data_IF_834461624654
#
_entry.id   IF_834461624654
#
_cell.length_a   1.000
_cell.length_b   1.000
_cell.length_c   1.000
_cell.angle_alpha   90.00
_cell.angle_beta   90.00
_cell.angle_gamma   90.00
#
_symmetry.space_group_name_H-M   'P 1'
#
loop_
_entity.id
_entity.type
_entity.pdbx_description
1 polymer ?
#
# COMPACT_ATOMS: atom_id res chain seq x y z
N UNK A 1 -32.97 15.29 -3.65
CA UNK A 1 -31.22 15.85 -3.49
C UNK A 1 -30.96 15.02 -4.63
N UNK A 2 -30.32 15.97 -5.43
CA UNK A 2 -30.40 15.01 -6.56
C UNK A 2 -28.84 14.52 -6.68
N UNK A 3 -29.20 13.35 -7.10
CA UNK A 3 -28.61 12.02 -7.71
C UNK A 3 -27.16 13.10 -8.52
N UNK A 4 -26.00 13.04 -7.90
CA UNK A 4 -24.91 13.20 -8.77
C UNK A 4 -24.60 11.71 -9.27
N UNK A 5 -25.14 11.55 -11.11
CA UNK A 5 -24.28 10.26 -11.34
C UNK A 5 -22.90 10.13 -10.91
N UNK A 6 -22.38 8.63 -11.09
CA UNK A 6 -21.22 8.21 -10.69
C UNK A 6 -20.25 8.51 -12.03
N UNK A 7 -21.07 9.41 -13.20
CA UNK A 7 -20.41 9.65 -14.47
C UNK A 7 -19.52 10.79 -14.06
N UNK A 8 -19.50 11.49 -12.93
CA UNK A 8 -18.74 12.90 -12.62
C UNK A 8 -17.37 12.65 -12.15
N UNK A 9 -16.83 11.27 -11.67
CA UNK A 9 -16.09 10.40 -10.93
C UNK A 9 -15.35 10.08 -12.62
N UNK A 10 -15.89 9.57 -13.27
CA UNK A 10 -15.09 8.83 -14.57
C UNK A 10 -13.86 9.46 -15.47
N UNK A 11 -14.23 11.52 -15.41
CA UNK A 11 -13.11 11.61 -15.93
C UNK A 11 -11.59 11.55 -15.77
N UNK A 12 -10.69 10.80 -16.45
CA UNK A 12 -9.53 10.84 -15.97
C UNK A 12 -8.97 12.42 -16.32
N UNK A 13 -8.06 12.85 -15.64
CA UNK A 13 -7.17 14.39 -16.46
C UNK A 13 -6.52 14.12 -16.95
N UNK A 14 -6.85 14.69 -18.77
CA UNK A 14 -5.66 14.22 -19.77
C UNK A 14 -4.65 15.44 -19.45
N UNK A 15 -4.54 16.19 -18.85
CA UNK A 15 -3.73 17.33 -18.57
C UNK A 15 -2.42 16.75 -18.00
N UNK A 16 -2.62 15.46 -16.98
CA UNK A 16 -1.56 15.02 -16.00
C UNK A 16 -0.72 13.75 -17.17
N UNK A 17 0.40 13.65 -17.65
CA UNK A 17 1.13 12.62 -17.78
C UNK A 17 1.16 11.51 -16.92
N UNK A 18 1.03 10.55 -17.03
CA UNK A 18 1.07 9.41 -16.48
C UNK A 18 2.39 8.71 -16.42
N UNK A 19 3.26 8.86 -15.32
CA UNK A 19 4.93 8.23 -15.88
C UNK A 19 4.87 6.46 -15.64
N UNK A 20 5.61 6.15 -16.56
CA UNK A 20 5.92 4.91 -16.95
C UNK A 20 7.39 4.63 -16.61
N UNK A 21 8.21 3.63 -16.40
CA UNK A 21 9.40 3.02 -16.45
C UNK A 21 9.61 1.79 -16.98
N UNK A 22 10.31 1.47 -17.51
CA UNK A 22 11.10 -0.09 -18.62
C UNK A 22 12.08 -0.54 -17.85
N UNK A 23 12.53 0.42 -17.09
CA UNK A 23 13.90 -0.11 -16.51
C UNK A 23 14.49 0.31 -15.17
N UNK A 24 14.79 -0.49 -14.26
CA UNK A 24 14.90 -0.41 -12.72
C UNK A 24 16.00 0.82 -12.51
N UNK A 25 16.96 1.64 -13.71
CA UNK A 25 17.75 2.28 -13.64
C UNK A 25 17.18 3.31 -13.86
N UNK A 26 16.05 4.01 -14.65
CA UNK A 26 15.11 4.69 -15.21
C UNK A 26 14.83 5.30 -13.82
N UNK A 27 14.02 4.76 -13.23
CA UNK A 27 13.12 4.90 -12.15
C UNK A 27 13.73 4.88 -10.95
N UNK A 28 14.75 4.36 -10.84
CA UNK A 28 15.79 5.07 -9.62
C UNK A 28 16.50 6.27 -9.58
N UNK A 29 16.59 6.53 -10.64
CA UNK A 29 17.40 7.99 -10.89
C UNK A 29 16.46 9.06 -10.83
N UNK A 30 15.20 8.81 -11.14
CA UNK A 30 13.85 9.83 -10.92
C UNK A 30 13.31 10.19 -9.25
N UNK A 31 13.47 8.62 -8.93
CA UNK A 31 13.01 8.48 -7.42
C UNK A 31 14.00 8.79 -6.28
N UNK A 32 15.33 9.10 -6.15
CA UNK A 32 16.46 9.20 -6.05
C UNK A 32 16.36 10.96 -5.33
N UNK A 33 15.34 11.36 -6.29
CA UNK A 33 16.01 13.21 -5.58
C UNK A 33 14.84 13.98 -4.81
N UNK A 34 14.17 12.85 -4.08
CA UNK A 34 12.80 12.89 -3.20
C UNK A 34 12.44 12.55 -1.96
N UNK A 35 13.43 11.53 -1.64
CA UNK A 35 13.57 10.80 -0.21
C UNK A 35 14.21 11.62 0.45
N UNK A 36 13.94 11.79 2.02
CA UNK A 36 13.79 12.29 3.01
C UNK A 36 14.04 11.00 4.04
N UNK A 37 15.30 10.76 5.06
CA UNK A 37 15.11 10.14 6.43
C UNK A 37 14.57 10.25 7.30
N UNK A 38 13.77 9.52 7.74
CA UNK A 38 13.17 10.10 9.48
C UNK A 38 14.12 9.36 10.58
N UNK A 39 14.89 9.97 11.30
CA UNK A 39 15.65 9.84 12.55
C UNK A 39 15.64 9.16 13.38
N UNK A 40 15.71 8.50 13.98
CA UNK A 40 15.51 8.14 15.42
C UNK A 40 16.73 7.54 16.06
N UNK A 41 17.04 8.26 17.15
CA UNK A 41 18.40 7.93 17.96
C UNK A 41 19.58 7.67 17.22
N UNK A 42 19.79 8.36 16.19
CA UNK A 42 20.60 8.65 14.90
C UNK A 42 20.49 7.27 14.16
N UNK A 43 19.62 6.54 13.99
CA UNK A 43 19.17 5.58 12.82
C UNK A 43 18.00 6.06 12.40
N UNK A 44 18.31 5.59 11.04
CA UNK A 44 16.74 5.79 10.08
C UNK A 44 15.68 4.72 10.29
N UNK A 45 14.80 5.00 10.58
CA UNK A 45 13.87 4.11 10.78
C UNK A 45 12.65 4.29 9.72
N UNK A 46 12.50 5.18 9.09
CA UNK A 46 12.28 5.26 8.13
C UNK A 46 12.32 6.25 6.71
N UNK A 47 11.82 6.24 5.71
CA UNK A 47 12.17 7.16 4.35
C UNK A 47 10.71 7.50 4.36
N UNK A 48 10.71 9.04 4.04
CA UNK A 48 9.72 9.67 3.89
C UNK A 48 9.94 10.67 2.51
N UNK A 49 8.82 10.92 1.95
CA UNK A 49 8.94 12.17 0.55
C UNK A 49 7.70 12.54 1.01
N UNK A 50 7.47 14.03 0.62
CA UNK A 50 6.18 14.72 0.62
C UNK A 50 6.86 15.84 -0.28
N UNK A 51 5.72 16.54 -1.52
CA UNK A 51 5.53 16.98 -2.04
C UNK A 51 5.16 18.24 -2.29
N UNK A 52 3.34 18.20 -2.31
CA UNK A 52 3.47 19.27 -2.05
C UNK A 52 1.83 19.23 -1.48
N UNK A 53 1.37 18.53 -1.24
CA UNK A 53 -0.01 18.18 -0.19
C UNK A 53 0.30 16.63 0.93
N UNK A 54 -0.71 17.01 1.97
CA UNK A 54 -0.86 15.66 2.68
C UNK A 54 -2.17 15.11 2.41
N UNK A 55 -2.68 15.30 0.98
CA UNK A 55 -4.43 14.70 0.79
C UNK A 55 -4.03 13.19 1.35
N UNK A 56 -3.23 13.05 0.40
CA UNK A 56 -3.17 11.39 0.43
C UNK A 56 -1.63 11.02 1.41
N UNK A 57 -1.49 9.83 2.05
CA UNK A 57 -0.33 8.82 2.27
C UNK A 57 -0.17 7.92 1.52
N UNK A 58 0.68 7.42 1.15
CA UNK A 58 0.71 6.30 0.10
C UNK A 58 2.19 5.91 2.02
N UNK A 59 1.59 4.22 1.72
CA UNK A 59 2.61 3.65 2.59
C UNK A 59 3.03 1.86 2.27
N UNK A 60 4.04 1.85 2.16
CA UNK A 60 4.19 0.69 2.35
C UNK A 60 5.09 -0.54 3.40
N UNK A 61 4.37 -1.09 3.94
CA UNK A 61 4.65 -1.45 5.63
C UNK A 61 5.29 -2.81 5.49
N UNK A 62 5.40 -3.11 4.02
CA UNK A 62 6.42 -4.65 4.71
C UNK A 62 7.09 -4.57 2.80
N UNK A 63 7.91 -3.54 2.45
CA UNK A 63 8.82 -2.74 1.18
C UNK A 63 10.19 -3.84 2.00
N UNK A 64 10.32 -3.64 3.02
CA UNK A 64 11.62 -4.32 3.00
C UNK A 64 11.63 -5.58 2.98
N UNK A 65 12.94 -6.48 2.19
CA UNK A 65 12.87 -7.58 1.87
C UNK A 65 13.97 -8.00 2.55
N UNK A 66 13.96 -9.45 2.58
CA UNK A 66 14.68 -10.26 3.09
C UNK A 66 14.47 -12.08 2.95
N UNK A 67 15.67 -12.26 2.21
CA UNK A 67 15.79 -13.54 2.08
C UNK A 67 16.08 -14.38 3.24
N UNK A 68 15.05 -15.34 4.55
CA UNK A 68 15.63 -16.27 5.40
C UNK A 68 16.10 -16.99 5.02
N UNK A 69 16.91 -17.74 5.22
CA UNK A 69 17.61 -19.27 5.27
C UNK A 69 17.41 -20.01 5.87
N UNK A 70 17.06 -21.39 5.47
CA UNK A 70 16.56 -22.33 6.19
C UNK A 70 17.24 -23.90 5.99
N UNK A 71 18.61 -23.76 6.15
CA UNK A 71 19.35 -25.10 6.13
C UNK A 71 18.70 -26.37 6.61
N UNK A 72 17.78 -26.39 7.37
CA UNK A 72 17.29 -27.72 8.09
C UNK A 72 16.01 -27.53 6.48
N UNK A 73 15.67 -27.51 5.73
CA UNK A 73 14.71 -27.59 4.89
C UNK A 73 15.70 -28.15 3.62
N UNK A 74 17.10 -27.66 3.60
CA UNK A 74 17.80 -27.92 2.72
C UNK A 74 18.62 -26.65 2.03
N UNK A 75 19.98 -27.37 1.57
CA UNK A 75 20.76 -25.82 1.16
C UNK A 75 20.56 -24.96 0.59
N UNK A 76 19.39 -25.07 -0.30
CA UNK A 76 18.89 -23.52 -0.94
C UNK A 76 17.73 -23.57 -0.28
N UNK A 77 17.37 -24.00 0.52
CA UNK A 77 15.42 -23.54 0.78
C UNK A 77 15.78 -22.51 2.02
N UNK A 78 14.55 -21.35 1.83
CA UNK A 78 14.12 -20.12 2.45
C UNK A 78 13.20 -19.47 2.26
N UNK A 79 13.12 -18.83 3.15
CA UNK A 79 11.47 -17.54 3.41
C UNK A 79 11.84 -16.42 2.75
N UNK A 80 10.91 -15.82 1.77
CA UNK A 80 10.95 -14.71 1.90
C UNK A 80 9.72 -13.65 2.46
N UNK A 81 10.55 -12.43 3.30
CA UNK A 81 9.86 -11.84 3.59
C UNK A 81 9.40 -10.42 3.22
N UNK A 82 8.08 -9.65 3.58
CA UNK A 82 8.23 -8.30 2.77
C UNK A 82 7.57 -8.78 1.38
N UNK A 83 7.02 -7.47 0.69
CA UNK A 83 6.51 -7.26 0.11
C UNK A 83 7.13 -6.52 -1.72
N UNK A 84 7.48 -6.92 -2.05
CA UNK A 84 8.63 -6.57 -2.98
C UNK A 84 7.87 -5.63 -3.88
N UNK A 85 8.67 -4.62 -4.61
CA UNK A 85 8.34 -3.44 -4.90
C UNK A 85 7.10 -2.61 -4.53
N UNK A 86 6.70 -3.06 -2.89
CA UNK A 86 5.63 -2.05 -2.56
C UNK A 86 6.15 -0.45 -2.73
N UNK A 87 7.26 -0.66 -2.09
CA UNK A 87 8.11 0.90 -1.95
C UNK A 87 7.98 1.69 -3.27
N UNK A 88 8.01 1.03 -4.42
CA UNK A 88 8.11 1.77 -5.55
C UNK A 88 6.93 2.16 -6.19
N UNK A 89 5.23 1.50 -5.85
CA UNK A 89 4.50 1.49 -6.00
C UNK A 89 3.94 2.93 -5.53
N UNK A 90 4.41 2.71 -4.19
CA UNK A 90 4.10 3.99 -3.15
C UNK A 90 4.87 5.61 -3.85
N UNK A 91 6.45 5.24 -3.98
CA UNK A 91 6.27 6.43 -4.29
C UNK A 91 5.69 7.06 -5.53
N UNK A 92 5.56 6.14 -6.79
CA UNK A 92 5.10 6.45 -7.90
C UNK A 92 3.88 7.70 -7.71
N UNK A 93 3.31 6.86 -7.01
CA UNK A 93 1.29 6.99 -6.66
C UNK A 93 1.72 8.30 -5.86
N UNK A 94 2.73 8.76 -4.30
CA UNK A 94 2.89 9.78 -4.35
C UNK A 94 3.60 10.76 -4.89
N UNK A 95 4.19 10.55 -5.78
CA UNK A 95 4.94 11.21 -6.38
C UNK A 95 3.55 12.16 -7.80
N UNK A 96 2.93 11.23 -8.52
CA UNK A 96 2.12 11.68 -9.43
C UNK A 96 0.95 12.97 -8.72
N UNK A 97 0.62 12.30 -7.96
CA UNK A 97 -0.53 12.65 -7.10
C UNK A 97 -0.01 14.25 -6.08
N UNK A 98 1.43 14.38 -5.95
CA UNK A 98 2.07 15.42 -5.41
C UNK A 98 1.48 15.22 -4.24
N UNK A 99 1.74 13.97 -3.39
CA UNK A 99 1.31 13.40 -2.13
C UNK A 99 2.71 13.21 -1.36
N UNK A 100 2.45 12.35 -0.10
CA UNK A 100 3.12 12.14 0.67
C UNK A 100 3.51 10.61 0.53
N UNK A 101 4.72 10.43 0.82
CA UNK A 101 4.60 8.74 1.64
C UNK A 101 5.58 8.33 2.44
N UNK A 102 5.73 7.40 2.96
CA UNK A 102 6.27 7.31 4.48
C UNK A 102 6.34 5.54 4.46
N UNK A 103 7.79 4.54 4.45
CA UNK A 103 8.23 3.38 4.06
C UNK A 103 9.04 3.07 5.21
N UNK A 104 8.77 2.19 6.31
CA UNK A 104 9.76 1.59 7.35
C UNK A 104 10.61 1.25 6.51
N UNK A 105 12.04 1.20 7.15
CA UNK A 105 13.66 0.61 6.87
C UNK A 105 13.70 -0.75 7.60
N UNK A 106 12.77 -1.02 8.82
CA UNK A 106 13.07 -2.41 9.65
C UNK A 106 12.20 -3.79 8.40
N UNK A 107 12.59 -4.69 9.05
CA UNK A 107 12.13 -5.62 8.67
C UNK A 107 10.67 -6.01 9.10
N UNK A 108 9.98 -6.77 8.31
CA UNK A 108 8.46 -7.51 9.43
C UNK A 108 8.94 -8.68 10.68
N UNK A 109 10.17 -8.93 10.50
CA UNK A 109 10.62 -10.12 11.62
C UNK A 109 10.95 -9.11 12.67
N UNK A 110 12.04 -7.89 12.43
CA UNK A 110 11.66 -7.18 13.25
C UNK A 110 11.20 -5.99 14.19
N UNK A 111 10.22 -5.43 13.48
CA UNK A 111 8.67 -5.22 13.80
C UNK A 111 8.11 -4.69 12.50
N UNK A 112 6.78 -5.53 12.70
CA UNK A 112 5.57 -5.39 11.69
C UNK A 112 4.72 -4.19 11.55
N UNK A 113 4.99 -3.07 10.91
CA UNK A 113 4.43 -1.49 11.07
C UNK A 113 3.13 -1.86 10.94
N UNK A 114 2.44 -2.92 10.28
CA UNK A 114 0.85 -2.94 10.01
C UNK A 114 0.66 -3.78 11.27
N UNK A 115 0.98 -3.99 12.59
CA UNK A 115 1.08 -4.66 13.57
C UNK A 115 0.82 -3.26 14.78
N UNK A 116 -0.02 -3.64 16.01
CA UNK A 116 -0.10 -2.55 17.32
C UNK A 116 1.31 -2.48 17.74
N UNK A 117 1.91 -1.68 17.99
CA UNK A 117 3.09 -1.38 18.94
C UNK A 117 3.32 -2.22 20.13
N UNK A 118 1.98 -2.61 21.01
CA UNK A 118 1.45 -2.89 22.02
C UNK A 118 1.65 -4.92 21.46
N UNK A 119 1.87 -5.61 20.46
CA UNK A 119 1.80 -6.52 20.46
C UNK A 119 3.58 -7.14 19.82
N UNK A 120 4.29 -5.92 20.03
CA UNK A 120 5.93 -6.38 20.01
C UNK A 120 6.19 -7.15 20.72
N UNK A 121 6.99 -8.16 20.28
CA UNK A 121 7.61 -9.43 21.20
C UNK A 121 6.03 -10.16 21.62
N UNK A 122 5.31 -10.39 21.34
CA UNK A 122 3.84 -11.53 21.90
C UNK A 122 4.03 -12.63 21.06
N UNK A 123 4.82 -12.95 20.14
CA UNK A 123 5.38 -14.15 19.59
C UNK A 123 4.11 -14.33 18.12
N UNK A 124 4.03 -13.42 17.71
CA UNK A 124 3.10 -13.42 15.89
C UNK A 124 3.88 -14.13 15.01
N UNK A 125 3.30 -14.53 14.31
CA UNK A 125 3.89 -15.35 13.25
C UNK A 125 3.28 -15.05 11.68
N UNK A 126 3.42 -15.52 10.81
CA UNK A 126 3.19 -14.99 9.38
C UNK A 126 3.83 -16.53 8.87
N UNK A 127 2.53 -16.80 8.02
CA UNK A 127 2.40 -18.40 7.49
C UNK A 127 2.88 -17.88 6.11
N UNK A 128 4.25 -18.79 5.85
CA UNK A 128 5.02 -18.28 4.35
C UNK A 128 5.27 -19.86 4.01
N UNK A 129 5.74 -19.54 2.71
CA UNK A 129 5.94 -21.01 1.72
C UNK A 129 7.68 -20.96 1.90
N UNK A 130 8.38 -22.26 2.46
CA UNK A 130 9.88 -22.00 2.17
C UNK A 130 9.88 -22.61 0.66
N UNK A 131 10.83 -21.69 -0.48
CA UNK A 131 11.02 -21.88 -1.75
C UNK A 131 12.02 -23.30 -1.61
N UNK A 132 11.62 -23.88 -3.19
CA UNK A 132 12.64 -24.46 -3.59
C UNK A 132 12.19 -25.94 -2.75
N UNK A 133 11.31 -26.39 -1.88
CA UNK A 133 10.74 -27.07 -1.29
C UNK A 133 8.87 -27.00 -1.38
N UNK A 134 8.30 -28.06 -0.98
CA UNK A 134 6.80 -28.23 -0.72
C UNK A 134 6.52 -27.82 0.76
N UNK A 135 7.45 -27.60 1.82
CA UNK A 135 6.94 -27.01 2.92
C UNK A 135 6.44 -25.40 3.18
N UNK A 136 5.69 -25.72 3.82
CA UNK A 136 5.04 -24.56 5.01
C UNK A 136 5.32 -24.14 6.14
N UNK A 137 6.12 -23.03 6.58
CA UNK A 137 6.35 -22.76 8.19
C UNK A 137 5.29 -21.82 8.76
N UNK A 138 5.14 -21.06 9.92
CA UNK A 138 5.15 -20.26 10.92
C UNK A 138 6.69 -19.42 10.95
N UNK A 139 6.73 -18.45 10.47
CA UNK A 139 7.57 -17.54 10.44
C UNK A 139 7.29 -16.20 11.56
N UNK A 140 8.51 -16.61 12.75
CA UNK A 140 7.74 -15.21 14.02
C UNK A 140 8.33 -14.12 12.99
N UNK A 141 7.32 -12.83 13.34
CA UNK A 141 7.72 -11.87 13.45
C UNK A 141 7.07 -11.03 14.32
N UNK A 142 7.64 -9.45 13.70
CA UNK A 142 7.10 -8.67 14.94
C UNK A 142 7.88 -9.34 16.43
N UNK A 143 8.99 -9.20 16.30
CA UNK A 143 9.66 -10.08 17.77
C UNK A 143 10.83 -8.84 18.89
N UNK A 144 11.76 -8.09 17.53
CA UNK A 144 12.02 -7.71 17.98
C UNK A 144 11.99 -6.42 19.16
N UNK A 145 11.85 -6.29 20.36
CA UNK A 145 11.27 -4.99 21.74
C UNK A 145 12.17 -3.75 21.35
N UNK A 146 13.40 -4.47 20.85
CA UNK A 146 14.18 -2.83 20.94
C UNK A 146 13.56 -2.22 19.71
N UNK A 147 12.97 -2.50 19.07
CA UNK A 147 12.38 -1.44 18.10
C UNK A 147 11.12 -1.00 17.80
N UNK A 148 10.94 -1.23 19.01
CA UNK A 148 8.99 0.12 19.45
C UNK A 148 9.48 1.08 19.78
N UNK A 149 11.13 2.21 20.12
CA UNK A 149 11.00 3.36 19.66
C UNK A 149 10.94 3.90 18.28
N UNK A 150 11.22 2.80 17.32
CA UNK A 150 11.25 3.24 15.61
C UNK A 150 9.71 2.92 15.45
N UNK A 151 9.21 1.77 15.70
CA UNK A 151 7.71 1.57 15.37
C UNK A 151 6.68 3.12 15.85
N UNK A 152 6.90 3.23 17.24
CA UNK A 152 6.44 4.66 17.80
C UNK A 152 6.63 5.76 16.81
N UNK A 153 8.13 5.79 16.39
CA UNK A 153 8.45 7.29 15.75
C UNK A 153 7.70 6.99 14.11
N UNK A 154 7.56 5.89 13.79
CA UNK A 154 7.05 5.60 11.85
C UNK A 154 5.57 6.10 12.28
N UNK A 155 4.62 5.93 13.60
CA UNK A 155 3.32 6.02 13.81
C UNK A 155 3.07 7.47 13.87
N UNK A 156 4.09 8.20 14.86
CA UNK A 156 4.19 9.46 14.97
C UNK A 156 4.56 10.54 13.38
N UNK A 157 5.14 9.83 12.78
CA UNK A 157 5.17 10.73 11.51
C UNK A 157 4.48 10.66 10.62
N UNK A 158 3.23 9.45 10.66
CA UNK A 158 2.01 9.17 10.09
C UNK A 158 0.94 10.60 10.45
N UNK A 159 1.02 10.58 11.84
CA UNK A 159 0.08 11.26 12.67
C UNK A 159 -0.03 12.76 12.58
N UNK A 160 2.00 12.93 12.12
CA UNK A 160 2.28 14.71 11.86
C UNK A 160 1.96 15.11 10.89
N UNK A 161 1.87 14.31 10.08
CA UNK A 161 1.63 14.08 8.19
C UNK A 161 -0.21 15.02 8.64
N UNK A 162 -0.82 13.92 9.13
CA UNK A 162 -2.44 14.47 9.59
C UNK A 162 -2.66 14.79 7.96
N UNK A 163 -2.90 13.07 6.95
CA UNK A 163 -3.33 12.93 5.66
C UNK A 163 -4.71 12.92 5.88
N UNK A 164 -5.33 13.15 4.86
CA UNK A 164 -7.00 13.20 5.13
C UNK A 164 -7.26 11.97 4.30
N UNK A 165 -6.20 11.08 3.23
CA UNK A 165 -6.67 9.74 2.73
C UNK A 165 -5.26 9.03 3.17
N UNK A 166 -5.27 7.55 3.46
CA UNK A 166 -3.93 6.47 3.67
C UNK A 166 -4.23 5.42 2.34
N UNK A 167 -3.47 5.54 2.11
CA UNK A 167 -3.23 4.20 1.03
C UNK A 167 -2.09 3.40 1.57
N UNK A 168 -2.43 2.26 2.15
CA UNK A 168 -1.72 1.33 2.72
C UNK A 168 -1.30 0.08 1.60
N UNK A 169 0.05 0.04 1.09
CA UNK A 169 0.41 -0.84 0.03
C UNK A 169 1.09 -2.54 0.09
N UNK A 170 0.27 -2.81 -0.12
CA UNK A 170 0.65 -4.33 0.48
C UNK A 170 1.19 -5.28 -1.15
N UNK A 171 1.63 -6.53 -0.97
CA UNK A 171 1.40 -7.45 -1.90
C UNK A 171 1.12 -9.13 -1.44
N UNK A 172 0.25 -9.26 -2.48
CA UNK A 172 -0.41 -10.67 -2.24
C UNK A 172 0.46 -11.75 -3.34
N UNK A 173 0.32 -12.97 -2.83
CA UNK A 173 0.95 -14.13 -3.81
C UNK A 173 -0.07 -14.47 -5.05
N UNK A 174 0.88 -14.72 -6.28
CA UNK A 174 0.97 -15.05 -7.27
C UNK A 174 -0.50 -16.27 -7.91
N UNK A 175 -0.79 -16.46 -6.85
CA UNK A 175 -2.01 -18.14 -6.87
C UNK A 175 -3.37 -17.14 -6.72
N UNK A 176 -3.32 -16.14 -6.24
CA UNK A 176 -4.78 -15.13 -6.13
C UNK A 176 -5.50 -15.03 -7.34
N UNK A 177 -6.43 -14.92 -7.62
CA UNK A 177 -7.25 -14.74 -8.72
C UNK A 177 -7.18 -13.14 -9.13
N UNK A 178 -7.08 -12.48 -7.78
CA UNK A 178 -7.34 -10.95 -8.60
C UNK A 178 -6.00 -10.84 -8.99
N UNK A 179 -5.88 -9.56 -9.37
CA UNK A 179 -4.35 -8.32 -9.61
C UNK A 179 -4.64 -7.41 -8.67
N UNK A 180 -5.57 -7.11 -8.51
CA UNK A 180 -5.43 -5.87 -7.32
C UNK A 180 -6.82 -6.06 -6.52
N UNK A 181 -6.50 -5.87 -4.87
CA UNK A 181 -7.65 -5.96 -4.06
C UNK A 181 -7.76 -4.74 -2.93
N UNK A 182 -8.79 -4.55 -2.38
CA UNK A 182 -9.12 -3.16 -1.89
C UNK A 182 -9.92 -3.79 -0.73
N UNK A 183 -8.85 -3.34 0.57
CA UNK A 183 -9.91 -3.36 1.44
C UNK A 183 -9.78 -2.33 2.69
N UNK A 184 -10.47 -2.24 3.30
CA UNK A 184 -11.44 -1.26 4.08
C UNK A 184 -11.35 -1.76 5.71
N UNK A 185 -10.51 -2.43 6.40
CA UNK A 185 -11.16 -2.79 7.34
C UNK A 185 -12.13 -3.74 7.58
N UNK A 186 -12.80 -3.77 9.22
CA UNK A 186 -13.56 -4.78 9.33
C UNK A 186 -14.66 -3.92 9.20
N UNK A 187 -16.04 -5.01 8.30
CA UNK A 187 -16.48 -3.95 8.48
C UNK A 187 -16.81 -3.03 7.60
N UNK A 188 -15.95 -2.60 6.83
CA UNK A 188 -15.50 -1.33 5.63
C UNK A 188 -15.53 -0.19 6.02
N UNK A 189 -15.06 -0.40 7.72
CA UNK A 189 -14.70 0.81 8.50
C UNK A 189 -14.28 2.05 8.34
N UNK A 190 -13.23 1.99 7.62
CA UNK A 190 -12.19 3.08 7.22
C UNK A 190 -12.92 3.87 5.49
N UNK A 191 -14.19 2.83 4.94
CA UNK A 191 -14.79 3.94 3.86
C UNK A 191 -16.19 4.00 4.97
N UNK A 192 -16.45 3.57 5.48
CA UNK A 192 -17.96 3.75 5.80
C UNK A 192 -19.13 2.10 6.07
N UNK A 193 -19.44 1.86 4.79
CA UNK A 193 -20.03 0.61 4.86
C UNK A 193 -19.51 0.04 3.01
N UNK A 194 -20.52 -1.42 2.88
CA UNK A 194 -20.13 -2.15 2.53
C UNK A 194 -20.37 -1.78 0.54
N UNK A 195 -21.78 -0.81 0.86
CA UNK A 195 -21.91 -0.24 -0.31
C UNK A 195 -21.31 0.81 -0.75
N UNK A 196 -20.42 1.56 -0.12
CA UNK A 196 -19.83 2.95 -0.45
C UNK A 196 -18.05 1.76 -1.14
N UNK A 197 -17.58 0.78 -0.11
CA UNK A 197 -16.57 -0.03 -0.83
C UNK A 197 -17.14 -0.44 -2.25
N UNK A 198 -18.04 -0.89 -2.68
CA UNK A 198 -18.30 -1.20 -3.94
C UNK A 198 -18.32 -0.55 -4.87
N UNK A 199 -19.26 0.56 -4.67
CA UNK A 199 -19.28 2.04 -5.15
C UNK A 199 -18.10 2.40 -5.60
N UNK A 200 -16.95 2.42 -4.58
CA UNK A 200 -15.63 2.71 -4.66
C UNK A 200 -14.65 2.19 -5.62
N UNK A 201 -15.16 0.87 -5.62
CA UNK A 201 -14.67 -0.15 -7.05
C UNK A 201 -15.22 -0.21 -8.30
N UNK A 202 -16.47 0.09 -8.23
CA UNK A 202 -17.08 0.31 -9.65
C UNK A 202 -16.06 1.52 -9.88
N UNK A 203 -16.81 2.59 -10.12
CA UNK A 203 -15.95 4.26 -10.17
C UNK A 203 -14.47 3.89 -9.93
N UNK A 204 -13.88 3.38 -9.64
CA UNK A 204 -12.53 3.30 -10.06
C UNK A 204 -12.18 2.24 -10.98
N UNK A 205 -12.68 1.12 -11.03
CA UNK A 205 -12.97 0.36 -12.73
C UNK A 205 -13.28 1.30 -13.75
N UNK A 206 -14.34 2.28 -13.79
CA UNK A 206 -14.02 2.98 -15.03
C UNK A 206 -13.10 4.18 -14.80
N UNK A 207 -13.04 4.36 -13.92
CA UNK A 207 -11.56 5.24 -14.12
C UNK A 207 -10.34 4.73 -14.10
N UNK A 208 -10.10 3.92 -13.96
CA UNK A 208 -8.84 2.96 -14.87
C UNK A 208 -9.23 2.77 -15.91
N UNK A 209 -10.30 2.26 -16.78
CA UNK A 209 -10.44 1.81 -18.05
C UNK A 209 -10.12 2.90 -19.00
N UNK A 210 -10.93 4.23 -18.60
CA UNK A 210 -10.43 5.32 -19.39
C UNK A 210 -8.87 6.08 -19.31
N UNK A 211 -8.29 5.86 -18.33
CA UNK A 211 -6.85 6.20 -18.26
C UNK A 211 -6.63 4.70 -19.15
N UNK A 212 -6.46 3.69 -19.46
CA UNK A 212 -6.18 2.41 -20.46
C UNK A 212 -6.78 3.54 -21.55
N UNK A 213 -7.78 3.20 -21.69
CA UNK A 213 -8.29 3.47 -23.43
C UNK A 213 -7.90 4.93 -24.00
N UNK A 214 -7.54 5.56 -22.80
CA UNK A 214 -6.56 7.09 -23.23
C UNK A 214 -5.10 6.58 -23.75
N UNK A 215 -4.28 5.85 -23.21
CA UNK A 215 -2.79 5.48 -23.98
C UNK A 215 -3.03 3.98 -24.71
N UNK A 216 -4.34 4.04 -25.26
CA UNK A 216 -4.00 3.31 -26.04
C UNK A 216 -4.41 1.39 -25.71
N UNK A 217 -4.10 1.23 -24.63
CA UNK A 217 -4.33 0.11 -24.06
C UNK A 217 -5.50 0.01 -23.42
N UNK A 218 -5.75 -1.65 -23.53
CA UNK A 218 -6.81 -2.59 -22.57
C UNK A 218 -5.92 -2.90 -21.32
N UNK A 219 -7.17 -2.67 -20.46
CA UNK A 219 -7.43 -3.00 -18.98
C UNK A 219 -7.88 -4.43 -19.48
N UNK A 220 -7.22 -5.51 -18.95
CA UNK A 220 -7.42 -6.52 -18.48
C UNK A 220 -7.06 -6.73 -16.84
N UNK A 221 -7.42 -6.15 -16.04
CA UNK A 221 -6.61 -6.46 -14.20
C UNK A 221 -8.27 -6.74 -13.75
N UNK A 222 -7.81 -7.98 -13.02
CA UNK A 222 -9.27 -7.83 -12.30
C UNK A 222 -9.08 -7.86 -10.95
N UNK A 223 -10.18 -6.35 -10.57
CA UNK A 223 -10.40 -5.70 -9.45
C UNK A 223 -11.28 -6.58 -8.16
N UNK A 224 -10.87 -6.73 -6.81
CA UNK A 224 -11.96 -7.04 -6.15
C UNK A 224 -11.58 -6.04 -4.84
N UNK A 225 -12.56 -6.07 -3.99
CA UNK A 225 -12.81 -5.66 -2.65
C UNK A 225 -13.16 -7.13 -1.56
N UNK A 226 -12.47 -7.07 -0.30
CA UNK A 226 -12.83 -8.26 0.29
C UNK A 226 -12.27 -7.52 1.66
N UNK A 227 -13.22 -8.17 2.82
CA UNK A 227 -13.35 -7.96 4.10
C UNK A 227 -12.36 -8.91 5.04
N UNK A 228 -12.67 -10.59 4.01
CA UNK A 228 -11.66 -11.82 5.18
C UNK A 228 -10.34 -11.46 5.00
N UNK A 229 -9.92 -10.97 3.74
CA UNK A 229 -8.31 -11.26 3.26
C UNK A 229 -7.41 -9.89 3.99
N UNK A 230 -6.48 -10.14 5.16
CA UNK A 230 -5.76 -9.22 5.11
C UNK A 230 -5.96 -8.00 5.53
N UNK A 231 -6.81 -7.10 4.74
CA UNK A 231 -7.28 -5.98 4.00
C UNK A 231 -7.86 -5.52 5.20
N UNK A 232 -7.48 -5.29 6.61
CA UNK A 232 -7.68 -4.34 7.57
C UNK A 232 -8.12 -4.44 9.19
N UNK A 233 -8.71 -5.32 9.40
CA UNK A 233 -8.71 -6.39 10.72
C UNK A 233 -7.60 -5.97 11.81
N UNK A 234 -6.48 -6.15 10.89
CA UNK A 234 -5.70 -5.97 11.62
C UNK A 234 -4.48 -5.13 10.84
N UNK A 235 -4.76 -4.48 10.18
CA UNK A 235 -3.59 -3.68 10.03
C UNK A 235 -3.62 -2.16 10.50
N UNK A 236 -2.83 -1.82 11.43
CA UNK A 236 -2.80 -1.35 12.58
C UNK A 236 -2.73 0.39 11.57
N UNK A 237 -2.22 0.57 10.75
CA UNK A 237 -2.29 1.86 10.15
C UNK A 237 -3.79 2.24 9.57
N UNK A 238 -4.65 1.52 9.12
CA UNK A 238 -6.21 1.53 8.96
C UNK A 238 -6.88 1.02 10.18
N UNK A 239 -6.59 0.74 11.32
CA UNK A 239 -7.50 0.80 12.14
C UNK A 239 -6.85 2.22 13.27
N UNK A 240 -5.84 2.57 13.28
CA UNK A 240 -5.01 3.36 14.28
C UNK A 240 -5.41 4.83 13.85
N UNK A 241 -4.71 5.25 12.30
CA UNK A 241 -5.06 6.68 12.05
C UNK A 241 -6.04 6.81 11.26
N UNK A 242 -7.16 5.67 10.93
CA UNK A 242 -8.27 6.12 10.43
C UNK A 242 -9.44 6.08 10.97
N UNK A 243 -9.64 4.14 11.15
CA UNK A 243 -11.11 3.65 12.15
C UNK A 243 -11.39 4.40 13.50
N UNK A 244 -10.24 4.56 14.31
CA UNK A 244 -9.94 5.13 15.46
C UNK A 244 -10.08 6.62 15.27
N UNK A 245 -9.34 7.11 14.56
CA UNK A 245 -9.33 8.93 14.49
C UNK A 245 -11.10 9.17 14.12
N UNK A 246 -11.48 8.58 12.79
CA UNK A 246 -13.30 8.80 12.51
C UNK A 246 -14.34 8.44 13.88
N UNK A 247 -13.91 7.79 14.50
CA UNK A 247 -14.52 7.37 15.41
C UNK A 247 -15.34 8.71 16.70
N UNK A 248 -13.81 9.37 16.39
CA UNK A 248 -14.03 10.86 17.38
C UNK A 248 -14.24 12.44 16.66
N UNK A 249 -14.06 11.91 14.82
CA UNK A 249 -14.09 12.72 14.29
C UNK A 249 -15.07 13.78 14.04
N UNK A 250 -15.44 14.97 13.50
CA UNK A 250 -16.90 15.16 12.99
C UNK A 250 -16.75 14.92 11.61
N UNK A 251 -17.84 14.62 11.04
CA UNK A 251 -17.87 14.32 9.28
C UNK A 251 -16.86 15.02 8.46
N UNK A 252 -16.53 16.22 8.92
CA UNK A 252 -15.79 17.27 8.02
C UNK A 252 -14.13 16.83 7.88
N UNK A 253 -13.93 15.99 9.18
CA UNK A 253 -12.45 15.78 9.74
C UNK A 253 -12.28 14.32 9.49
N UNK A 254 -13.57 13.94 9.01
CA UNK A 254 -13.05 12.14 8.97
C UNK A 254 -12.28 12.23 7.81
N UNK A 255 -11.47 10.88 8.30
CA UNK A 255 -10.93 9.93 6.76
C UNK A 255 -10.27 9.39 5.92
N UNK A 256 -10.16 9.17 5.06
CA UNK A 256 -10.44 7.99 3.97
C UNK A 256 -8.98 7.09 3.94
N UNK A 257 -9.68 5.52 4.17
CA UNK A 257 -8.28 4.73 4.20
C UNK A 257 -8.63 3.42 3.04
N UNK A 258 -7.63 2.55 2.08
CA UNK A 258 -7.76 1.55 1.82
C UNK A 258 -6.18 0.66 2.11
N UNK A 259 -6.65 -0.79 2.00
CA UNK A 259 -5.56 -1.19 1.63
C UNK A 259 -5.71 -1.83 0.82
N UNK A 260 -4.57 -1.72 0.10
CA UNK A 260 -4.36 -2.16 -1.22
C UNK A 260 -3.59 -3.34 -1.51
N UNK A 261 -4.01 -4.58 -2.05
CA UNK A 261 -3.27 -5.54 -1.97
C UNK A 261 -3.02 -5.58 -3.81
N UNK A 262 -1.37 -5.69 -4.16
CA UNK A 262 -0.67 -6.23 -5.36
C UNK A 262 -0.64 -7.30 -5.96
N UNK A 263 -1.17 -8.12 -6.68
CA UNK A 263 -0.56 -9.51 -6.88
C UNK A 263 1.11 -9.17 -7.36
N UNK A 264 1.67 -10.71 -7.17
CA UNK A 264 3.12 -10.48 -7.36
C UNK A 264 3.45 -10.49 -9.18
N UNK A 265 2.47 -11.11 -9.71
CA UNK A 265 2.68 -11.27 -11.73
C UNK A 265 2.65 -9.88 -11.98
N UNK A 266 2.06 -8.96 -11.32
CA UNK A 266 2.35 -7.15 -11.38
C UNK A 266 3.16 -6.74 -10.89
N UNK A 267 3.67 -6.98 -9.89
CA UNK A 267 4.79 -6.38 -8.67
C UNK A 267 6.33 -6.55 -9.80
N UNK A 268 6.66 -7.65 -10.39
CA UNK A 268 7.79 -8.01 -10.76
C UNK A 268 7.58 -7.93 -12.49
N UNK A 269 8.23 -7.39 -13.19
CA UNK A 269 8.56 -7.39 -14.36
C UNK A 269 9.42 -8.77 -15.04
N UNK A 270 8.89 -9.44 -15.75
CA UNK A 270 10.09 -10.57 -16.09
C UNK A 270 11.48 -10.20 -17.03
N UNK A 271 11.49 -8.96 -17.45
CA UNK A 271 13.15 -8.73 -17.87
C UNK A 271 13.30 -8.67 -16.73
N UNK A 272 13.20 -7.57 -15.43
CA UNK A 272 13.35 -7.02 -14.29
C UNK A 272 12.23 -7.03 -13.14
N UNK A 273 12.82 -7.57 -12.26
CA UNK A 273 12.15 -7.91 -11.67
C UNK A 273 12.38 -7.22 -10.20
N UNK A 274 12.81 -5.97 -10.38
CA UNK A 274 13.18 -5.19 -9.76
C UNK A 274 12.32 -3.78 -9.95
N UNK A 275 11.05 -4.09 -10.54
CA UNK A 275 10.52 -2.87 -11.05
C UNK A 275 8.94 -3.65 -11.34
N UNK A 276 7.75 -2.93 -10.90
CA UNK A 276 6.44 -3.09 -11.17
C UNK A 276 6.22 -3.21 -12.50
N UNK A 277 5.36 -4.32 -13.17
CA UNK A 277 4.56 -3.88 -14.70
C UNK A 277 3.89 -2.78 -14.86
N UNK A 278 4.10 -2.11 -16.00
CA UNK A 278 3.55 -0.93 -16.55
C UNK A 278 1.69 -0.55 -16.01
N UNK A 279 0.96 -1.69 -16.20
CA UNK A 279 -0.10 -1.38 -15.93
C UNK A 279 -0.22 -1.40 -14.35
N UNK A 280 0.37 -1.84 -13.88
CA UNK A 280 0.49 -1.94 -11.79
C UNK A 280 1.36 -0.63 -11.59
N UNK A 281 2.17 0.16 -12.34
CA UNK A 281 2.31 1.63 -12.30
C UNK A 281 1.61 2.45 -12.82
N UNK A 282 0.18 2.42 -13.67
CA UNK A 282 -0.64 2.89 -13.86
C UNK A 282 -1.45 3.16 -13.02
N UNK A 283 -1.83 1.56 -12.41
CA UNK A 283 -3.07 1.56 -11.68
C UNK A 283 -2.92 2.46 -10.40
N UNK A 284 -1.68 2.18 -9.35
CA UNK A 284 -1.44 2.99 -8.92
C UNK A 284 -1.40 5.03 -8.43
N UNK A 285 -0.80 5.11 -9.57
CA UNK A 285 -1.38 6.73 -10.19
C UNK A 285 -2.59 7.00 -10.07
N UNK A 286 -3.54 6.03 -10.53
CA UNK A 286 -4.91 6.57 -11.40
C UNK A 286 -5.76 6.42 -9.91
N UNK A 287 -5.57 5.12 -8.87
CA UNK A 287 -5.69 5.45 -8.04
C UNK A 287 -5.44 6.28 -6.68
N UNK A 288 -4.72 6.80 -6.74
CA UNK A 288 -4.19 8.11 -6.27
C UNK A 288 -5.54 9.43 -6.60
N UNK A 289 -4.86 9.26 -8.20
CA UNK A 289 -5.65 10.46 -8.91
C UNK A 289 -7.52 10.72 -8.71
N UNK A 290 -8.18 9.17 -8.50
CA UNK A 290 -9.28 8.80 -8.04
C UNK A 290 -10.04 9.23 -6.71
N UNK A 291 -9.04 8.88 -5.63
CA UNK A 291 -8.93 9.11 -4.26
C UNK A 291 -9.40 10.19 -3.76
N UNK A 292 -8.34 11.18 -4.75
CA UNK A 292 -8.53 12.65 -4.30
C UNK A 292 -9.67 13.33 -5.05
N UNK A 293 -9.98 12.89 -5.72
CA UNK A 293 -11.65 13.15 -6.71
C UNK A 293 -12.34 12.89 -5.33
N UNK A 294 -12.46 11.46 -5.30
CA UNK A 294 -13.55 10.88 -4.47
C UNK A 294 -13.91 11.12 -3.05
N UNK A 295 -12.49 11.61 -2.41
CA UNK A 295 -12.64 12.43 -1.48
C UNK A 295 -13.00 13.84 -1.17
N UNK A 296 -12.98 14.55 -1.74
CA UNK A 296 -13.59 15.86 -2.67
C UNK A 296 -15.03 15.81 -2.32
N UNK A 297 -15.57 14.71 -2.85
CA UNK A 297 -17.04 14.25 -3.46
C UNK A 297 -17.96 14.15 -2.40
N UNK A 298 -17.60 13.03 -1.47
CA UNK A 298 -18.07 12.21 -0.59
C UNK A 298 -17.74 12.66 1.02
N UNK A 299 -17.13 12.96 1.35
CA UNK A 299 -16.26 13.92 2.31
C UNK A 299 -16.69 15.40 2.75
#
# INVERSE_FOLDING_TARGET
>A
MADRKASDLSQANPKTAYLTFTTSEALNNFLKRKTEPVVKDKQECCVMGKFRSNRILFTAEHAQTKKIELPEYGKRAYAGIGDTNTDILAKLGAYYTRSAYIIPLFLRTEADASRPVEDLGKGLTLFTKVFYTDKKIHLAIHTDTSFRPYLEKYHETIEKLNPKAIMSIHGMNIKRKFDVLFGFGDDYKAIGDKKTALEFKLGFIEYLDEVFRLLGMRNNLEIAVSTWFLAGSRNEILARHIINHNKQAKKEDRRFGVQVEFNWRGRAMEADKSIPTLPYQLTVQALGDFILKWTKNKM
#
